data_IF_595008439007
#
_entry.id   IF_595008439007
#
_cell.length_a   1.000
_cell.length_b   1.000
_cell.length_c   1.000
_cell.angle_alpha   90.00
_cell.angle_beta   90.00
_cell.angle_gamma   90.00
#
_symmetry.space_group_name_H-M   'P 1'
#
loop_
_entity.id
_entity.type
_entity.pdbx_description
1 polymer ?
#
# COMPACT_ATOMS: atom_id res chain seq x y z
N UNK A 1 -28.73 -20.33 -52.56
CA UNK A 1 -30.49 -20.47 -53.02
C UNK A 1 -30.02 -21.62 -53.91
N UNK A 2 -31.24 -22.47 -54.32
CA UNK A 2 -32.27 -22.89 -53.27
C UNK A 2 -32.68 -24.32 -53.08
N UNK A 3 -33.16 -24.68 -52.07
CA UNK A 3 -34.33 -24.44 -51.22
C UNK A 3 -35.36 -25.36 -50.70
N UNK A 4 -36.25 -25.27 -49.32
CA UNK A 4 -37.07 -26.02 -49.67
C UNK A 4 -37.06 -26.97 -48.21
N UNK A 5 -37.73 -27.56 -47.00
CA UNK A 5 -39.02 -26.63 -46.15
C UNK A 5 -39.24 -27.16 -45.18
N UNK A 6 -39.93 -26.47 -44.51
CA UNK A 6 -40.98 -26.24 -43.75
C UNK A 6 -40.84 -26.92 -42.05
N UNK A 7 -40.90 -26.05 -41.49
CA UNK A 7 -42.28 -25.79 -40.00
C UNK A 7 -42.68 -26.52 -39.26
N UNK A 8 -42.67 -26.33 -37.96
CA UNK A 8 -43.74 -26.61 -36.94
C UNK A 8 -43.48 -26.32 -35.77
N UNK A 9 -44.64 -25.11 -34.95
CA UNK A 9 -45.16 -24.88 -33.83
C UNK A 9 -44.39 -25.22 -32.71
N UNK A 10 -44.53 -24.46 -31.50
CA UNK A 10 -44.06 -24.41 -30.52
C UNK A 10 -45.75 -25.23 -29.56
N UNK A 11 -45.13 -25.70 -28.39
CA UNK A 11 -45.81 -24.50 -27.31
C UNK A 11 -44.95 -24.64 -25.69
N UNK A 12 -45.42 -23.31 -24.98
CA UNK A 12 -44.46 -22.77 -23.56
C UNK A 12 -46.29 -23.37 -22.94
N UNK A 13 -46.67 -24.11 -21.96
CA UNK A 13 -45.99 -22.95 -20.65
C UNK A 13 -45.76 -23.31 -19.28
N UNK A 14 -46.10 -23.05 -18.02
CA UNK A 14 -46.89 -21.96 -17.53
C UNK A 14 -46.22 -21.20 -16.24
N UNK A 15 -46.53 -19.58 -16.21
CA UNK A 15 -46.19 -19.08 -15.10
C UNK A 15 -47.37 -19.42 -14.28
N UNK A 16 -46.68 -19.18 -13.14
CA UNK A 16 -48.25 -19.70 -12.03
C UNK A 16 -48.22 -18.03 -11.30
N UNK A 17 -49.44 -17.65 -11.55
CA UNK A 17 -49.07 -16.32 -10.43
C UNK A 17 -50.80 -16.78 -9.60
N UNK A 18 -50.94 -16.68 -8.40
CA UNK A 18 -51.70 -16.24 -7.20
C UNK A 18 -51.11 -16.02 -5.99
N UNK A 19 -51.82 -14.97 -5.69
CA UNK A 19 -52.94 -14.24 -4.67
C UNK A 19 -51.94 -13.92 -2.87
N UNK A 20 -52.02 -12.81 -2.23
CA UNK A 20 -52.43 -12.19 -1.32
C UNK A 20 -53.04 -12.97 -0.15
N UNK A 21 -52.66 -12.10 1.11
CA UNK A 21 -53.23 -12.45 2.25
C UNK A 21 -52.97 -12.80 2.99
N UNK A 22 -52.42 -13.18 4.59
CA UNK A 22 -53.15 -12.15 5.90
C UNK A 22 -51.81 -11.99 7.01
N UNK A 23 -50.79 -11.31 7.09
CA UNK A 23 -51.45 -11.08 8.76
C UNK A 23 -50.97 -11.33 9.98
N UNK A 24 -50.83 -11.20 11.40
CA UNK A 24 -50.43 -11.54 12.54
C UNK A 24 -49.10 -12.50 13.06
N UNK A 25 -48.19 -12.33 13.64
CA UNK A 25 -48.24 -11.47 14.93
C UNK A 25 -47.28 -11.46 15.61
N UNK A 26 -46.18 -10.00 15.81
CA UNK A 26 -45.90 -9.62 16.86
C UNK A 26 -45.35 -10.92 18.17
N UNK A 27 -44.46 -11.05 18.68
CA UNK A 27 -43.54 -11.16 20.28
C UNK A 27 -42.61 -10.60 20.08
N UNK A 28 -42.07 -9.67 20.49
CA UNK A 28 -41.26 -9.45 22.01
C UNK A 28 -40.21 -10.19 22.64
N UNK A 29 -39.35 -10.08 22.39
CA UNK A 29 -38.06 -8.57 23.43
C UNK A 29 -36.55 -8.47 22.82
N UNK A 30 -36.37 -7.83 23.74
CA UNK A 30 -35.43 -6.62 23.37
C UNK A 30 -34.15 -6.82 24.26
N UNK A 31 -32.88 -6.16 23.52
CA UNK A 31 -31.16 -6.05 24.27
C UNK A 31 -31.24 -4.73 24.17
N UNK A 32 -31.29 -3.79 24.98
CA UNK A 32 -31.00 -2.19 25.11
C UNK A 32 -29.19 -2.13 25.06
N UNK A 33 -28.98 -1.30 24.45
CA UNK A 33 -27.80 0.17 24.97
C UNK A 33 -28.37 1.08 24.34
N UNK A 34 -28.48 2.29 25.03
CA UNK A 34 -28.90 3.48 24.71
C UNK A 34 -27.76 4.10 23.71
N UNK A 35 -27.92 5.16 23.03
CA UNK A 35 -27.08 6.39 22.60
C UNK A 35 -27.51 7.83 23.16
N UNK A 36 -26.55 8.34 24.14
CA UNK A 36 -27.01 9.89 24.78
C UNK A 36 -26.91 10.86 23.14
N UNK A 37 -28.00 11.19 22.81
CA UNK A 37 -27.54 12.44 21.95
C UNK A 37 -28.11 13.39 22.48
N UNK A 38 -26.91 14.57 23.06
CA UNK A 38 -27.08 15.90 23.65
C UNK A 38 -27.40 16.80 22.73
N UNK A 39 -28.62 17.54 22.72
CA UNK A 39 -28.85 18.61 21.91
C UNK A 39 -28.05 19.92 21.58
N UNK A 40 -27.34 20.75 20.99
CA UNK A 40 -27.19 21.91 21.27
C UNK A 40 -28.05 23.08 20.20
N UNK A 41 -28.83 23.56 20.91
CA UNK A 41 -29.61 24.26 20.28
C UNK A 41 -29.07 25.92 20.13
N UNK A 42 -29.38 26.56 18.74
CA UNK A 42 -28.87 27.80 18.09
C UNK A 42 -30.09 28.93 19.27
N UNK A 43 -29.26 30.11 19.50
CA UNK A 43 -30.18 31.61 19.57
C UNK A 43 -28.81 32.45 19.40
N UNK A 44 -28.80 33.06 18.56
CA UNK A 44 -28.22 34.53 18.17
C UNK A 44 -29.22 35.36 18.83
N UNK A 45 -28.26 36.52 19.71
CA UNK A 45 -28.97 37.71 19.55
C UNK A 45 -27.88 38.63 19.66
N UNK A 46 -27.66 40.21 19.17
CA UNK A 46 -26.82 40.72 19.90
C UNK A 46 -26.72 41.69 20.62
N UNK A 47 -25.79 42.32 21.15
CA UNK A 47 -26.04 43.73 21.81
C UNK A 47 -24.52 44.14 21.69
N UNK A 48 -24.23 45.48 21.20
CA UNK A 48 -22.75 46.26 21.09
C UNK A 48 -21.81 46.96 22.39
N UNK A 49 -20.81 46.98 21.75
CA UNK A 49 -19.34 47.73 22.09
C UNK A 49 -19.01 48.77 23.11
N UNK A 50 -18.79 48.73 24.46
CA UNK A 50 -18.40 50.01 24.52
C UNK A 50 -16.75 50.26 24.04
N UNK A 51 -16.48 51.36 23.86
CA UNK A 51 -15.22 51.86 23.36
C UNK A 51 -14.73 52.62 25.14
N UNK A 52 -13.36 51.82 25.10
CA UNK A 52 -12.84 52.17 26.33
C UNK A 52 -10.83 52.07 26.03
N UNK A 53 -9.84 52.99 26.03
CA UNK A 53 -9.05 53.51 25.85
C UNK A 53 -7.62 52.62 26.38
N UNK A 54 -6.34 52.67 25.99
CA UNK A 54 -5.30 51.46 26.07
C UNK A 54 -4.59 51.75 27.48
N UNK A 55 -4.24 50.23 28.00
CA UNK A 55 -3.46 50.50 29.21
C UNK A 55 -3.17 49.27 29.86
N UNK A 56 -2.02 48.93 29.79
CA UNK A 56 -0.89 47.90 29.97
C UNK A 56 -1.14 46.10 29.90
N UNK A 57 -0.37 45.83 29.37
CA UNK A 57 0.15 44.45 29.26
C UNK A 57 -0.41 43.65 30.71
N UNK A 58 -1.06 42.64 30.63
CA UNK A 58 -1.51 41.49 31.30
C UNK A 58 -1.19 40.65 31.36
N UNK A 59 -0.72 39.48 31.51
CA UNK A 59 -0.46 37.99 31.69
C UNK A 59 -1.80 37.87 31.99
N UNK A 60 -2.27 37.11 30.55
CA UNK A 60 -3.81 36.43 31.16
C UNK A 60 -3.48 35.23 31.66
N UNK A 61 -3.07 34.80 32.83
CA UNK A 61 -3.21 33.51 33.78
C UNK A 61 -5.10 32.82 33.38
N UNK A 62 -4.63 32.05 32.54
CA UNK A 62 -6.06 31.12 32.22
C UNK A 62 -6.78 30.80 33.90
N UNK A 63 -8.09 31.61 33.95
CA UNK A 63 -8.91 30.44 34.91
C UNK A 63 -8.72 29.10 35.29
N UNK A 64 -8.55 28.96 37.41
CA UNK A 64 -8.89 27.32 37.23
C UNK A 64 -9.34 26.39 35.84
N UNK A 65 -10.50 26.92 36.08
CA UNK A 65 -11.71 25.65 34.79
C UNK A 65 -10.82 25.78 33.67
N UNK A 66 -11.00 27.19 33.20
CA UNK A 66 -9.70 26.99 32.31
C UNK A 66 -8.35 26.23 31.80
N UNK A 67 -7.48 26.29 32.78
CA UNK A 67 -6.54 25.62 32.83
C UNK A 67 -6.54 24.22 32.67
N UNK A 68 -7.75 23.90 33.57
CA UNK A 68 -8.14 22.21 33.41
C UNK A 68 -9.16 21.50 32.13
N UNK A 69 -9.57 22.51 31.45
CA UNK A 69 -9.90 22.35 30.24
C UNK A 69 -8.74 21.98 29.28
N UNK A 70 -8.03 23.28 28.99
CA UNK A 70 -6.93 23.01 27.92
C UNK A 70 -5.61 21.72 28.79
N UNK A 71 -5.92 21.36 30.10
CA UNK A 71 -4.77 20.08 30.25
C UNK A 71 -5.66 18.74 30.19
N UNK A 72 -7.14 18.67 29.72
CA UNK A 72 -8.21 17.52 29.78
C UNK A 72 -7.54 17.52 27.98
N UNK A 73 -8.11 18.69 26.97
CA UNK A 73 -7.84 18.61 25.91
C UNK A 73 -6.10 18.29 25.36
N UNK A 74 -4.89 18.83 25.97
CA UNK A 74 -3.84 18.53 25.57
C UNK A 74 -3.82 16.66 26.40
N UNK A 75 -4.56 16.10 27.16
CA UNK A 75 -4.30 14.84 27.69
C UNK A 75 -4.82 14.06 26.99
N UNK A 76 -6.47 14.60 26.21
CA UNK A 76 -7.10 13.97 24.86
C UNK A 76 -6.11 13.74 23.80
N UNK A 77 -5.75 14.74 23.31
CA UNK A 77 -4.55 14.99 22.00
C UNK A 77 -3.61 13.94 22.05
N UNK A 78 -3.03 13.94 23.44
CA UNK A 78 -1.63 13.22 23.44
C UNK A 78 -2.21 11.76 23.63
N UNK A 79 -2.72 11.59 24.27
CA UNK A 79 -3.52 9.87 24.38
C UNK A 79 -4.13 9.42 22.69
N UNK A 80 -4.64 10.34 21.92
CA UNK A 80 -5.15 9.84 20.89
C UNK A 80 -3.96 9.97 19.77
N UNK A 81 -2.79 10.64 19.91
CA UNK A 81 -1.88 10.46 18.71
C UNK A 81 -0.80 9.17 19.44
N UNK A 82 -0.62 8.94 20.72
CA UNK A 82 -0.14 8.02 21.04
C UNK A 82 -0.68 6.50 20.81
N UNK A 83 -2.02 6.39 21.02
CA UNK A 83 -2.59 5.81 20.44
C UNK A 83 -2.86 5.44 18.78
N UNK A 84 -2.95 6.56 18.13
CA UNK A 84 -2.95 6.40 16.40
C UNK A 84 -1.73 6.50 16.36
N UNK A 85 -0.55 6.34 16.73
CA UNK A 85 1.02 5.83 16.79
C UNK A 85 0.74 4.50 16.78
N UNK A 86 0.49 3.61 17.72
CA UNK A 86 1.02 2.81 18.34
C UNK A 86 -0.50 1.69 16.92
N UNK A 87 -1.54 2.22 16.69
CA UNK A 87 -2.27 1.51 15.80
C UNK A 87 -1.37 1.33 14.20
N UNK A 88 -0.69 3.01 13.88
CA UNK A 88 0.46 2.19 12.68
C UNK A 88 1.40 1.67 12.86
N UNK A 89 1.76 1.49 14.50
CA UNK A 89 3.31 1.19 14.25
C UNK A 89 3.55 -0.37 13.96
N UNK A 90 4.49 -1.01 12.91
CA UNK A 90 4.69 -2.02 12.54
C UNK A 90 5.73 -3.32 13.71
N UNK A 91 5.09 -3.99 14.31
CA UNK A 91 5.44 -4.73 15.48
C UNK A 91 6.27 -5.81 14.64
N UNK A 92 7.78 -5.92 14.90
CA UNK A 92 8.20 -7.44 14.72
C UNK A 92 7.95 -7.97 15.67
N UNK A 93 7.65 -9.31 15.25
CA UNK A 93 7.15 -10.14 16.35
C UNK A 93 8.63 -10.63 17.48
N UNK A 94 8.24 -11.26 18.45
CA UNK A 94 9.00 -11.58 19.06
C UNK A 94 9.78 -12.89 18.75
N UNK A 95 10.96 -12.95 18.64
CA UNK A 95 12.17 -14.11 18.08
C UNK A 95 12.23 -13.82 16.66
N UNK A 96 11.82 -12.73 16.37
CA UNK A 96 12.19 -12.78 14.90
C UNK A 96 13.71 -12.45 14.75
N UNK A 97 14.59 -12.84 13.65
CA UNK A 97 15.87 -12.84 13.62
C UNK A 97 16.27 -11.32 13.65
N UNK A 98 17.27 -11.11 14.55
CA UNK A 98 18.42 -9.53 14.73
C UNK A 98 18.70 -9.23 13.50
N UNK A 99 18.69 -8.64 12.83
CA UNK A 99 19.08 -7.37 11.51
C UNK A 99 20.23 -6.67 12.12
N UNK A 100 21.09 -7.12 12.10
CA UNK A 100 22.69 -6.27 12.04
C UNK A 100 22.30 -5.02 11.25
N UNK A 101 22.87 -3.98 11.86
CA UNK A 101 23.42 -2.38 11.58
C UNK A 101 24.94 -2.24 11.44
N UNK A 102 25.60 -2.43 9.76
CA UNK A 102 26.56 -1.72 9.42
C UNK A 102 27.13 -1.20 9.74
N UNK A 103 28.39 0.00 10.39
CA UNK A 103 28.83 1.12 10.09
C UNK A 103 29.60 1.26 8.92
N UNK A 104 28.89 1.11 7.90
CA UNK A 104 29.02 1.24 5.97
C UNK A 104 28.37 1.85 5.17
N UNK A 105 29.22 2.69 4.74
CA UNK A 105 28.91 3.58 3.43
C UNK A 105 29.20 3.23 2.36
N UNK A 106 28.28 2.52 1.40
CA UNK A 106 28.85 2.42 0.25
C UNK A 106 28.46 3.66 -1.06
N UNK A 107 29.77 4.07 -1.42
CA UNK A 107 28.81 5.16 -2.58
C UNK A 107 28.58 4.77 -3.56
N UNK A 108 27.86 5.80 -4.24
CA UNK A 108 26.82 5.52 -5.43
C UNK A 108 27.18 6.10 -6.86
N UNK A 109 28.27 6.66 -6.52
CA UNK A 109 28.81 7.60 -7.90
C UNK A 109 30.11 6.86 -8.46
N UNK A 110 30.74 5.98 -8.18
CA UNK A 110 31.92 5.50 -9.28
C UNK A 110 31.75 4.12 -8.76
N UNK A 111 31.71 3.35 -9.96
CA UNK A 111 32.34 1.94 -9.89
C UNK A 111 32.89 0.99 -8.99
N UNK A 112 34.38 1.61 -8.94
CA UNK A 112 35.62 1.22 -8.18
C UNK A 112 35.24 1.23 -6.30
N UNK A 113 34.70 2.09 -6.33
CA UNK A 113 34.19 2.48 -4.72
C UNK A 113 32.95 2.13 -4.49
N UNK A 114 31.84 1.54 -5.51
CA UNK A 114 30.71 0.78 -5.01
C UNK A 114 31.21 -0.64 -4.54
N UNK A 115 32.04 -1.29 -5.15
CA UNK A 115 33.02 -2.27 -5.60
C UNK A 115 33.40 -2.50 -4.03
N UNK A 116 34.32 -1.64 -3.66
CA UNK A 116 34.79 -1.45 -2.11
C UNK A 116 33.85 -1.42 -1.08
N UNK A 117 32.63 -0.80 -1.27
CA UNK A 117 31.76 -0.69 -0.44
C UNK A 117 30.96 -2.23 -0.32
N UNK A 118 30.57 -2.62 -1.45
CA UNK A 118 29.83 -4.08 -1.33
C UNK A 118 30.97 -5.30 -0.76
N UNK A 119 32.24 -5.02 -1.27
CA UNK A 119 33.10 -6.25 -0.55
C UNK A 119 33.43 -6.42 0.70
N UNK A 120 32.97 -4.73 1.69
CA UNK A 120 33.50 -4.64 3.22
C UNK A 120 31.93 -5.60 3.91
N UNK A 121 30.59 -4.98 3.04
CA UNK A 121 29.70 -5.44 3.66
C UNK A 121 30.00 -7.02 3.72
N UNK A 122 30.58 -7.65 2.69
CA UNK A 122 30.65 -9.55 1.96
C UNK A 122 31.70 -9.89 3.50
N UNK A 123 32.48 -9.37 3.96
CA UNK A 123 33.64 -9.81 4.55
C UNK A 123 32.71 -9.82 5.68
N UNK A 124 31.59 -9.35 6.20
CA UNK A 124 30.85 -9.73 7.54
C UNK A 124 30.04 -10.38 7.01
N UNK A 125 29.14 -10.28 6.26
CA UNK A 125 28.33 -11.45 5.73
C UNK A 125 28.59 -12.99 5.10
N UNK A 126 29.69 -13.02 4.45
CA UNK A 126 30.40 -14.11 3.84
C UNK A 126 31.97 -13.81 4.02
N UNK A 127 32.53 -14.18 5.25
CA UNK A 127 34.19 -14.11 5.49
C UNK A 127 34.80 -15.00 5.08
N UNK A 128 34.56 -16.35 4.65
CA UNK A 128 35.40 -17.19 3.30
C UNK A 128 35.04 -17.03 2.40
N UNK A 129 34.80 -16.42 1.38
CA UNK A 129 34.18 -15.54 0.10
C UNK A 129 35.84 -14.79 0.02
N UNK A 130 36.18 -15.48 -0.86
CA UNK A 130 37.60 -14.84 -1.42
C UNK A 130 37.49 -13.36 -2.36
N UNK A 131 37.82 -12.12 -2.18
CA UNK A 131 37.23 -10.64 -1.88
C UNK A 131 37.58 -10.83 -4.26
N UNK A 132 38.69 -11.67 -4.16
CA UNK A 132 39.04 -11.60 -5.93
C UNK A 132 38.26 -12.16 -6.44
N UNK A 133 37.66 -13.23 -5.91
CA UNK A 133 36.37 -14.13 -6.94
C UNK A 133 35.09 -13.63 -6.87
N UNK A 134 34.55 -12.69 -5.87
CA UNK A 134 33.39 -12.36 -5.92
C UNK A 134 33.14 -11.27 -7.62
N UNK A 135 32.54 -11.92 -8.12
CA UNK A 135 31.15 -11.41 -9.21
C UNK A 135 30.34 -9.94 -8.42
N UNK A 136 30.34 -8.79 -9.14
CA UNK A 136 29.37 -8.22 -9.06
C UNK A 136 28.77 -7.65 -10.15
N UNK A 137 27.26 -7.82 -10.16
CA UNK A 137 26.43 -8.04 -11.11
C UNK A 137 25.17 -6.78 -10.46
N UNK A 138 25.42 -5.70 -11.28
CA UNK A 138 24.55 -4.61 -11.37
C UNK A 138 23.35 -4.74 -12.05
N UNK A 139 22.27 -4.60 -11.15
CA UNK A 139 20.52 -4.38 -11.72
C UNK A 139 20.03 -3.06 -11.84
N UNK A 140 19.84 -2.58 -13.29
CA UNK A 140 19.63 -1.57 -13.43
C UNK A 140 18.02 -1.34 -13.73
N UNK A 141 17.48 -2.56 -13.34
CA UNK A 141 15.63 -2.59 -13.95
C UNK A 141 14.87 -0.99 -12.93
N UNK A 142 15.61 -0.92 -11.76
CA UNK A 142 15.07 -0.14 -10.66
C UNK A 142 14.93 1.32 -11.19
N UNK A 143 13.78 2.21 -10.65
CA UNK A 143 14.29 3.29 -10.87
C UNK A 143 14.90 4.17 -9.56
N UNK A 144 14.88 3.96 -8.46
CA UNK A 144 14.59 4.40 -7.44
C UNK A 144 16.09 4.31 -6.52
N UNK A 145 16.50 2.81 -6.85
CA UNK A 145 17.56 2.28 -5.67
C UNK A 145 18.68 1.36 -6.64
N UNK A 146 19.69 1.75 -6.61
CA UNK A 146 21.15 0.43 -6.77
C UNK A 146 20.84 -0.73 -6.53
N UNK A 147 21.02 -1.38 -7.30
CA UNK A 147 21.19 -3.31 -7.10
C UNK A 147 22.31 -3.72 -7.46
N UNK A 148 22.87 -4.65 -6.08
CA UNK A 148 24.22 -5.26 -7.00
C UNK A 148 23.87 -6.62 -6.59
N UNK A 149 24.38 -7.79 -7.16
CA UNK A 149 24.32 -9.03 -6.82
C UNK A 149 25.60 -9.47 -6.88
N UNK A 150 26.12 -10.07 -5.31
CA UNK A 150 27.41 -10.14 -5.29
C UNK A 150 27.37 -12.06 -4.89
N UNK A 151 28.28 -12.69 -6.07
CA UNK A 151 28.39 -14.11 -5.49
C UNK A 151 29.61 -14.22 -6.31
N UNK A 152 29.86 -15.86 -5.56
CA UNK A 152 31.31 -16.39 -6.07
C UNK A 152 30.77 -17.37 -7.07
N UNK A 153 31.87 -17.62 -7.67
CA UNK A 153 31.66 -18.86 -8.89
C UNK A 153 30.82 -18.73 -9.99
N UNK A 154 30.50 -19.10 -10.48
CA UNK A 154 29.63 -19.72 -12.00
C UNK A 154 28.38 -20.05 -11.79
N UNK A 155 27.55 -20.36 -10.25
CA UNK A 155 26.37 -20.65 -9.84
C UNK A 155 25.89 -19.32 -9.19
N UNK A 156 24.72 -19.13 -9.37
CA UNK A 156 23.69 -18.19 -8.47
C UNK A 156 23.42 -18.39 -7.27
N UNK A 157 23.94 -20.08 -6.69
CA UNK A 157 23.42 -20.38 -5.59
C UNK A 157 23.45 -19.94 -4.59
N UNK A 158 24.27 -18.68 -3.95
CA UNK A 158 24.33 -18.34 -2.70
C UNK A 158 24.49 -16.93 -3.43
N UNK A 159 23.90 -15.87 -3.47
CA UNK A 159 23.75 -14.27 -3.79
C UNK A 159 23.38 -13.59 -2.49
N UNK A 160 24.35 -12.66 -2.78
CA UNK A 160 23.75 -11.67 -1.70
C UNK A 160 23.46 -9.77 -2.57
N UNK A 161 22.35 -9.78 -2.25
CA UNK A 161 21.85 -8.52 -2.77
C UNK A 161 22.65 -7.41 -1.71
N UNK A 162 23.03 -6.19 -2.56
CA UNK A 162 23.20 -5.56 -1.93
C UNK A 162 22.38 -4.36 -2.52
N UNK A 163 21.25 -3.17 -1.72
CA UNK A 163 20.59 -2.19 -2.46
C UNK A 163 20.88 -1.42 -1.85
N UNK A 164 21.44 0.05 -2.11
CA UNK A 164 21.96 1.18 -1.80
C UNK A 164 20.32 2.14 -2.33
N UNK A 165 20.34 3.00 -1.15
CA UNK A 165 19.06 4.03 -1.42
C UNK A 165 19.20 5.21 -2.36
N UNK A 166 18.54 5.21 -3.50
CA UNK A 166 18.07 6.63 -3.98
C UNK A 166 18.53 7.60 -3.33
N UNK A 167 19.07 9.03 -4.21
CA UNK A 167 18.91 10.11 -3.61
C UNK A 167 17.62 11.03 -3.51
N UNK A 168 17.66 11.24 -2.11
CA UNK A 168 16.72 12.29 -1.39
C UNK A 168 15.09 10.99 -1.68
N UNK A 169 15.15 9.97 -1.28
CA UNK A 169 14.16 8.58 -1.55
C UNK A 169 13.38 8.49 -0.36
N UNK A 170 14.30 9.35 0.96
CA UNK A 170 13.69 9.41 2.49
C UNK A 170 12.88 10.52 2.79
N UNK A 171 12.40 11.21 1.65
CA UNK A 171 11.48 12.13 1.52
C UNK A 171 10.18 11.26 1.17
N UNK A 172 10.16 10.55 0.47
CA UNK A 172 8.76 9.40 0.20
C UNK A 172 8.97 8.33 1.35
N UNK A 173 10.02 7.67 1.29
CA UNK A 173 10.07 6.47 2.36
C UNK A 173 10.99 6.84 3.78
N UNK A 174 9.85 6.13 4.68
CA UNK A 174 10.55 5.78 5.91
C UNK A 174 11.31 4.69 6.44
N UNK A 175 12.56 4.68 6.01
CA UNK A 175 13.57 3.70 6.39
C UNK A 175 13.64 2.75 7.21
N UNK A 176 12.96 3.21 8.61
CA UNK A 176 12.44 2.47 9.92
C UNK A 176 11.03 1.67 9.99
N UNK A 177 10.76 2.04 8.73
CA UNK A 177 9.24 1.71 8.88
C UNK A 177 9.25 0.41 7.86
N UNK A 178 10.65 0.88 6.70
CA UNK A 178 10.66 -0.18 5.69
C UNK A 178 11.20 -1.60 6.29
N UNK A 179 12.35 -1.10 6.89
CA UNK A 179 13.04 -2.29 8.18
C UNK A 179 12.21 -3.14 9.08
N UNK A 180 11.40 -2.62 9.34
CA UNK A 180 10.30 -3.05 10.16
C UNK A 180 9.05 -3.74 9.19
N UNK A 181 8.80 -3.75 8.40
CA UNK A 181 8.03 -4.17 7.54
C UNK A 181 8.99 -5.70 7.14
N UNK A 182 9.67 -5.25 6.25
CA UNK A 182 10.57 -6.07 5.99
C UNK A 182 10.78 -7.86 6.56
N UNK A 183 11.57 -7.19 8.34
CA UNK A 183 11.33 -8.11 9.32
C UNK A 183 10.01 -8.60 9.47
N UNK A 184 8.83 -7.93 9.81
CA UNK A 184 7.64 -8.85 9.99
C UNK A 184 7.45 -9.80 8.54
N UNK A 185 7.31 -9.28 7.44
CA UNK A 185 7.14 -10.30 6.07
C UNK A 185 8.37 -11.77 6.25
N UNK A 186 9.71 -11.35 6.40
CA UNK A 186 10.46 -12.23 6.65
C UNK A 186 10.25 -13.27 7.45
N UNK A 187 9.87 -13.08 8.90
CA UNK A 187 9.15 -14.09 10.17
C UNK A 187 8.08 -14.77 9.74
N UNK A 188 7.43 -14.35 8.54
CA UNK A 188 6.23 -14.70 8.25
C UNK A 188 6.44 -15.97 6.94
N UNK A 189 7.55 -15.92 6.08
CA UNK A 189 7.86 -16.34 5.00
C UNK A 189 7.80 -15.81 3.43
N UNK A 190 7.33 -14.20 4.39
CA UNK A 190 6.45 -13.67 2.80
C UNK A 190 7.72 -13.03 2.24
N UNK A 191 9.03 -12.63 2.87
CA UNK A 191 10.43 -11.87 2.11
C UNK A 191 11.54 -12.60 2.07
N UNK A 192 12.14 -12.44 1.67
CA UNK A 192 13.74 -13.40 1.19
C UNK A 192 14.45 -12.86 2.73
N UNK A 193 15.55 -13.16 3.55
CA UNK A 193 16.29 -13.33 4.21
C UNK A 193 17.14 -11.73 4.41
N UNK A 194 16.77 -10.91 5.48
CA UNK A 194 17.29 -9.94 5.31
C UNK A 194 18.19 -9.76 6.14
N UNK A 195 19.82 -10.16 5.78
CA UNK A 195 21.25 -10.21 6.37
C UNK A 195 21.53 -8.85 7.21
N UNK A 196 21.41 -7.96 6.65
CA UNK A 196 22.19 -6.51 7.71
C UNK A 196 21.64 -5.49 6.66
N UNK A 197 21.27 -3.84 8.01
CA UNK A 197 21.59 -2.89 7.14
C UNK A 197 22.57 -2.12 7.19
N UNK A 198 22.57 -1.22 6.48
CA UNK A 198 24.15 -0.07 6.80
C UNK A 198 23.66 1.15 6.21
N UNK A 199 24.14 2.06 6.46
CA UNK A 199 24.50 3.29 6.61
C UNK A 199 23.23 4.22 5.55
N UNK A 200 23.25 3.58 4.18
CA UNK A 200 22.55 4.10 3.33
C UNK A 200 22.08 2.66 2.69
N UNK A 201 21.71 1.97 2.55
CA UNK A 201 21.32 0.95 2.17
C UNK A 201 20.70 -0.47 3.51
N UNK A 202 20.60 -1.70 2.63
CA UNK A 202 20.45 -3.40 3.42
C UNK A 202 20.64 -4.18 2.39
N UNK A 203 21.15 -5.26 2.93
CA UNK A 203 21.64 -6.56 2.36
C UNK A 203 20.83 -7.66 2.25
N UNK A 204 20.13 -8.59 1.32
CA UNK A 204 18.91 -9.42 2.08
C UNK A 204 19.64 -10.18 0.18
N UNK A 205 18.82 -11.54 0.36
CA UNK A 205 18.96 -13.14 -0.05
C UNK A 205 18.16 -12.55 -1.20
N UNK A 206 19.27 -12.88 -2.34
CA UNK A 206 18.32 -13.29 -3.73
C UNK A 206 17.55 -14.65 -4.00
N UNK A 207 16.70 -13.62 -4.96
CA UNK A 207 15.27 -14.60 -4.82
C UNK A 207 15.58 -15.45 -6.59
N UNK A 208 15.25 -16.81 -6.33
CA UNK A 208 15.43 -17.32 -8.26
C UNK A 208 14.23 -17.39 -8.40
N UNK A 209 13.88 -17.05 -9.93
CA UNK A 209 13.00 -17.05 -10.45
C UNK A 209 12.82 -15.65 -11.67
N UNK A 210 11.82 -15.52 -12.58
CA UNK A 210 11.52 -14.51 -13.99
C UNK A 210 10.28 -13.51 -13.13
N UNK A 211 11.13 -12.06 -13.25
CA UNK A 211 10.37 -10.62 -12.86
C UNK A 211 9.11 -10.71 -13.92
N UNK A 212 7.75 -10.84 -13.29
CA UNK A 212 7.12 -11.01 -14.37
C UNK A 212 6.69 -9.63 -15.23
N UNK A 213 5.91 -9.57 -15.89
CA UNK A 213 5.54 -8.88 -16.98
C UNK A 213 3.74 -8.59 -17.17
N UNK A 214 3.36 -7.81 -17.67
CA UNK A 214 1.53 -7.41 -17.75
C UNK A 214 1.35 -8.50 -18.38
N UNK A 215 1.67 -9.32 -19.73
CA UNK A 215 1.48 -10.52 -19.91
C UNK A 215 0.98 -11.88 -18.97
N UNK A 216 1.92 -11.71 -17.91
CA UNK A 216 2.30 -12.71 -17.06
C UNK A 216 0.90 -12.82 -16.14
N UNK A 217 0.68 -12.01 -16.16
CA UNK A 217 -0.30 -11.41 -14.45
C UNK A 217 -1.84 -11.44 -15.12
N UNK A 218 -2.38 -11.87 -16.51
CA UNK A 218 -2.93 -12.49 -17.20
C UNK A 218 -3.52 -14.24 -16.72
N UNK A 219 -2.36 -14.79 -16.66
CA UNK A 219 -2.28 -16.62 -16.51
C UNK A 219 -3.19 -16.64 -15.32
N UNK A 220 -4.24 -17.70 -15.52
CA UNK A 220 -4.74 -18.10 -14.14
C UNK A 220 -4.09 -19.08 -13.61
N UNK A 221 -3.04 -19.76 -13.96
CA UNK A 221 -1.86 -20.53 -12.89
C UNK A 221 -1.20 -18.99 -11.86
N UNK A 222 -0.78 -18.17 -12.95
CA UNK A 222 -0.08 -17.44 -12.06
C UNK A 222 -0.40 -16.52 -11.10
N UNK A 223 -1.73 -16.06 -11.54
CA UNK A 223 -2.42 -14.98 -11.17
C UNK A 223 -2.90 -15.14 -9.52
N UNK A 224 -3.51 -16.84 -9.46
CA UNK A 224 -3.67 -17.63 -8.79
C UNK A 224 -2.61 -17.59 -7.40
N UNK A 225 -1.79 -17.90 -7.70
CA UNK A 225 -0.15 -17.75 -6.98
C UNK A 225 0.08 -16.26 -6.48
N UNK A 226 -0.11 -15.68 -7.35
CA UNK A 226 -0.07 -13.96 -6.74
C UNK A 226 -1.59 -13.60 -5.98
N UNK A 227 -2.40 -13.57 -6.14
CA UNK A 227 -3.86 -13.79 -5.19
C UNK A 227 -3.66 -14.39 -3.87
N UNK A 228 -2.70 -15.72 -3.88
CA UNK A 228 -2.42 -16.34 -2.47
C UNK A 228 -1.20 -15.86 -1.70
N UNK A 229 -0.12 -15.01 -2.78
CA UNK A 229 0.67 -14.78 -1.89
C UNK A 229 0.29 -13.53 -0.97
N UNK A 230 -0.71 -13.00 -1.74
CA UNK A 230 -0.79 -11.06 -1.31
C UNK A 230 -1.60 -11.46 0.07
N UNK A 231 -2.92 -12.99 -0.01
CA UNK A 231 -3.57 -12.53 0.76
C UNK A 231 -3.32 -13.58 1.90
N UNK A 232 -1.43 -14.26 1.86
CA UNK A 232 -0.28 -14.26 3.21
C UNK A 232 -0.26 -13.28 3.42
N UNK A 233 0.24 -11.99 3.57
CA UNK A 233 0.84 -10.82 3.56
C UNK A 233 -0.35 -10.18 4.49
N UNK A 234 -1.62 -9.97 3.88
CA UNK A 234 -2.48 -9.12 4.16
C UNK A 234 -3.51 -10.25 5.80
N UNK A 235 -2.87 -11.55 5.42
CA UNK A 235 -3.69 -12.20 6.50
C UNK A 235 -2.17 -11.90 8.17
N UNK A 236 -1.23 -11.43 7.51
CA UNK A 236 -0.48 -10.95 8.58
C UNK A 236 -1.42 -10.22 10.06
N UNK A 237 -1.03 -10.85 11.14
CA UNK A 237 -2.15 -9.48 12.59
C UNK A 237 -1.16 -8.54 12.88
N UNK A 238 -1.57 -7.46 13.13
CA UNK A 238 -1.02 -6.26 14.02
C UNK A 238 -0.35 -7.67 15.53
N UNK A 239 0.68 -7.60 15.80
CA UNK A 239 0.85 -8.48 17.08
C UNK A 239 1.04 -7.12 18.28
N UNK A 240 -0.03 -6.33 18.16
CA UNK A 240 0.06 -5.13 19.20
C UNK A 240 -1.07 -5.12 20.20
N UNK A 241 -1.98 -5.44 19.79
CA UNK A 241 -3.58 -5.87 20.17
C UNK A 241 -4.31 -4.43 19.60
N UNK A 242 -3.55 -3.80 18.66
CA UNK A 242 -4.34 -2.50 17.98
C UNK A 242 -5.34 -2.66 16.88
N UNK A 243 -6.15 -2.21 16.63
CA UNK A 243 -6.86 -2.26 14.86
C UNK A 243 -6.00 -1.18 14.34
N UNK A 244 -5.35 -1.73 13.50
CA UNK A 244 -4.44 -1.24 12.38
C UNK A 244 -4.72 -0.27 11.59
N UNK A 245 -4.57 1.12 11.58
CA UNK A 245 -4.57 2.37 11.02
C UNK A 245 -4.12 2.30 9.37
N UNK A 246 -4.70 2.90 8.36
CA UNK A 246 -4.17 3.25 7.65
C UNK A 246 -3.70 4.52 7.52
N UNK A 247 -1.94 4.89 6.96
CA UNK A 247 -1.36 6.57 6.51
C UNK A 247 -1.22 6.81 5.50
N UNK A 248 -2.06 6.19 4.35
CA UNK A 248 -2.38 6.57 3.02
C UNK A 248 -2.48 8.05 2.65
N UNK A 249 -3.66 8.53 3.61
CA UNK A 249 -3.99 10.04 3.62
C UNK A 249 -3.01 10.74 3.99
N UNK A 250 -2.01 10.45 5.01
CA UNK A 250 -1.03 11.29 5.36
C UNK A 250 -0.54 11.13 4.75
N UNK A 251 0.40 10.20 4.02
CA UNK A 251 1.62 9.98 2.78
C UNK A 251 0.75 10.75 1.52
N UNK A 252 -0.23 10.65 0.94
CA UNK A 252 -1.22 11.25 -0.32
C UNK A 252 -0.57 12.80 0.13
N UNK A 253 -0.91 13.73 1.56
CA UNK A 253 -0.91 14.96 1.76
C UNK A 253 0.45 15.60 1.84
N UNK A 254 1.78 14.44 2.07
CA UNK A 254 3.13 14.80 2.22
C UNK A 254 3.55 14.69 0.59
N UNK A 255 2.86 13.83 -0.09
CA UNK A 255 3.17 13.72 -1.77
C UNK A 255 2.52 15.43 -2.74
N UNK A 256 1.59 15.80 -2.43
CA UNK A 256 1.19 16.91 -2.80
C UNK A 256 1.78 18.11 -2.14
N UNK A 257 2.47 18.20 -0.93
CA UNK A 257 2.88 19.02 -0.37
C UNK A 257 4.69 18.99 -1.26
N UNK A 258 5.28 18.19 -1.49
CA UNK A 258 6.35 18.46 -2.08
C UNK A 258 6.13 18.37 -3.55
N UNK A 259 4.83 18.51 -4.15
CA UNK A 259 4.85 19.08 -5.84
C UNK A 259 5.15 20.64 -6.12
N UNK A 260 6.39 20.72 -7.28
CA UNK A 260 6.76 21.82 -7.57
C UNK A 260 5.72 22.77 -7.38
N UNK A 261 5.90 24.44 -7.21
CA UNK A 261 5.27 25.18 -7.91
C UNK A 261 5.70 25.89 -9.09
N UNK A 262 6.21 25.47 -10.02
CA UNK A 262 6.66 25.71 -11.15
C UNK A 262 8.08 25.10 -11.49
N UNK A 263 8.24 25.19 -12.58
CA UNK A 263 9.61 24.89 -13.26
C UNK A 263 10.12 25.91 -13.74
N UNK A 264 12.04 25.86 -13.21
CA UNK A 264 12.52 26.64 -14.26
C UNK A 264 13.06 27.20 -16.07
N UNK A 265 12.13 25.90 -16.69
CA UNK A 265 12.31 25.61 -17.85
C UNK A 265 10.64 25.80 -18.29
N UNK A 266 10.50 26.45 -19.19
CA UNK A 266 9.38 27.10 -19.94
C UNK A 266 8.59 26.24 -20.20
N UNK A 267 9.13 25.02 -21.43
CA UNK A 267 8.41 24.46 -21.50
C UNK A 267 7.66 23.39 -21.01
N UNK A 268 8.64 22.85 -19.61
CA UNK A 268 8.56 21.93 -18.66
C UNK A 268 7.41 22.34 -17.78
N UNK A 269 7.54 23.44 -17.87
CA UNK A 269 6.58 24.44 -16.54
C UNK A 269 5.04 24.82 -17.20
N UNK A 270 5.20 25.40 -18.54
CA UNK A 270 3.86 25.03 -18.95
C UNK A 270 3.17 23.82 -19.19
N UNK A 271 3.71 22.69 -19.91
CA UNK A 271 3.21 21.49 -19.79
C UNK A 271 2.86 21.15 -18.33
N UNK A 272 3.59 21.16 -17.29
CA UNK A 272 3.36 21.19 -15.88
C UNK A 272 2.14 21.20 -15.22
N UNK A 273 2.24 22.80 -15.74
CA UNK A 273 0.65 23.77 -15.39
C UNK A 273 -0.59 23.72 -16.04
N UNK A 274 -0.47 22.66 -17.03
CA UNK A 274 -1.42 22.30 -18.14
C UNK A 274 -2.08 20.97 -18.07
N UNK A 275 -1.27 19.87 -17.41
CA UNK A 275 -1.31 18.59 -17.34
C UNK A 275 -1.83 18.40 -15.84
N UNK A 276 -1.18 19.15 -15.01
CA UNK A 276 -1.34 18.63 -13.10
C UNK A 276 -2.39 19.56 -12.50
N UNK A 277 -3.09 19.29 -11.50
CA UNK A 277 -4.38 20.17 -11.19
C UNK A 277 -3.29 21.00 -10.39
N UNK A 278 -3.80 22.38 -9.75
CA UNK A 278 -3.18 22.59 -8.65
C UNK A 278 -3.51 21.99 -7.80
N UNK A 279 -2.22 22.50 -6.51
CA UNK A 279 -2.30 21.86 -5.07
C UNK A 279 -3.71 22.01 -4.67
N UNK A 280 -4.58 22.95 -4.73
CA UNK A 280 -5.74 23.19 -3.94
C UNK A 280 -7.01 21.98 -4.53
N UNK A 281 -6.85 21.93 -6.24
CA UNK A 281 -7.73 21.04 -6.45
C UNK A 281 -7.17 19.70 -5.43
N UNK A 282 -6.49 19.62 -5.79
CA UNK A 282 -5.42 18.08 -5.50
C UNK A 282 -6.28 18.01 -3.70
N UNK A 283 -6.15 18.14 -2.79
CA UNK A 283 -5.96 18.80 -1.69
C UNK A 283 -8.15 18.33 -1.44
N UNK A 284 -8.90 19.06 -2.42
CA UNK A 284 -10.29 19.08 -2.58
C UNK A 284 -10.71 17.43 -3.15
N UNK A 285 -10.27 16.68 -3.63
CA UNK A 285 -10.33 15.58 -4.35
C UNK A 285 -9.59 14.67 -3.81
N UNK A 286 -8.47 14.93 -2.96
CA UNK A 286 -8.02 13.68 -2.04
C UNK A 286 -9.37 13.87 -0.86
N UNK A 287 -9.79 15.18 -0.55
CA UNK A 287 -10.79 15.08 1.11
C UNK A 287 -12.07 14.39 0.33
N UNK A 288 -12.08 14.10 -0.96
CA UNK A 288 -13.48 14.11 -1.49
C UNK A 288 -13.47 12.43 -1.49
N UNK A 289 -12.51 11.52 -2.19
CA UNK A 289 -12.01 10.44 -1.78
C UNK A 289 -11.89 9.87 -0.97
N UNK A 290 -11.45 10.29 0.37
CA UNK A 290 -11.36 9.96 1.76
C UNK A 290 -12.62 9.86 2.45
N UNK A 291 -13.40 11.06 1.44
CA UNK A 291 -15.48 10.66 2.28
C UNK A 291 -15.40 9.75 2.33
N UNK A 292 -15.64 9.20 0.76
CA UNK A 292 -16.19 7.83 0.15
C UNK A 292 -15.12 6.67 0.38
N UNK A 293 -13.83 6.48 0.25
CA UNK A 293 -13.71 5.18 0.52
C UNK A 293 -13.03 5.08 1.56
N UNK A 294 -13.23 5.45 2.75
CA UNK A 294 -12.66 5.48 4.08
C UNK A 294 -14.62 4.76 4.55
N UNK A 295 -15.42 4.62 3.92
CA UNK A 295 -16.50 4.28 4.44
C UNK A 295 -17.45 3.29 3.55
N UNK A 296 -16.32 2.80 2.42
CA UNK A 296 -16.20 0.95 1.90
C UNK A 296 -16.00 0.00 3.20
N UNK A 297 -15.49 -0.04 4.36
CA UNK A 297 -15.36 -0.52 4.72
C UNK A 297 -14.62 -2.20 4.23
N UNK A 298 -13.36 -1.06 3.97
CA UNK A 298 -12.42 -2.42 3.70
C UNK A 298 -11.51 -2.56 4.51
N UNK A 299 -10.97 -3.50 5.07
CA UNK A 299 -10.58 -3.64 6.11
C UNK A 299 -8.77 -2.98 5.81
N UNK A 300 -8.50 -2.69 7.40
CA UNK A 300 -7.02 -2.35 6.99
C UNK A 300 -5.84 -3.51 7.23
N UNK A 301 -5.11 -4.00 6.61
CA UNK A 301 -4.06 -4.80 6.82
C UNK A 301 -2.54 -4.49 6.13
N UNK A 302 -1.81 -4.97 6.63
CA UNK A 302 -0.26 -4.94 5.80
C UNK A 302 -0.47 -5.09 4.63
N UNK A 303 0.00 -3.95 3.70
CA UNK A 303 0.10 -4.49 2.81
C UNK A 303 1.28 -3.62 1.72
N UNK A 304 1.86 -4.77 0.55
CA UNK A 304 2.91 -4.28 -0.08
C UNK A 304 2.87 -2.61 -0.82
N UNK A 305 1.60 -2.19 -1.24
CA UNK A 305 1.35 -1.17 -1.44
C UNK A 305 2.15 -0.43 -2.52
N UNK A 306 3.08 -1.32 -3.64
CA UNK A 306 3.96 -1.26 -4.47
C UNK A 306 3.68 -2.46 -5.32
N UNK A 307 2.71 -3.23 -6.02
CA UNK A 307 2.59 -4.82 -6.08
C UNK A 307 2.63 -4.09 -7.67
N UNK A 308 3.42 -3.55 -8.34
CA UNK A 308 4.06 -3.81 -9.87
C UNK A 308 4.25 -5.39 -10.58
N UNK A 309 4.24 -5.81 -11.98
CA UNK A 309 4.91 -6.65 -12.54
C UNK A 309 6.18 -7.30 -12.41
N UNK A 310 6.86 -6.31 -12.28
CA UNK A 310 8.21 -6.36 -11.68
C UNK A 310 9.02 -6.44 -10.25
N UNK A 311 8.28 -6.74 -9.25
CA UNK A 311 8.27 -6.83 -7.90
C UNK A 311 7.72 -8.35 -7.50
N UNK A 312 7.06 -8.83 -8.34
CA UNK A 312 6.17 -10.26 -8.17
C UNK A 312 7.85 -11.37 -9.24
N UNK A 313 8.46 -12.17 -8.35
CA UNK A 313 9.46 -12.98 -8.77
C UNK A 313 8.27 -14.38 -9.07
N UNK A 314 8.21 -14.93 -10.05
CA UNK A 314 7.40 -16.08 -10.28
C UNK A 314 8.74 -17.52 -10.40
N UNK A 315 8.39 -18.78 -9.70
CA UNK A 315 9.96 -19.80 -9.55
C UNK A 315 9.15 -20.73 -10.19
N UNK A 316 9.23 -20.91 -11.72
CA UNK A 316 8.38 -21.92 -12.43
C UNK A 316 9.05 -23.65 -11.49
N UNK A 317 10.02 -23.86 -11.43
CA UNK A 317 10.54 -24.54 -10.92
C UNK A 317 9.94 -25.03 -9.54
N UNK A 318 9.17 -24.46 -8.65
CA UNK A 318 9.44 -23.92 -7.16
C UNK A 318 7.45 -24.51 -7.67
N UNK A 319 7.01 -23.39 -8.41
CA UNK A 319 5.75 -23.44 -9.01
C UNK A 319 5.15 -22.42 -8.17
N UNK A 320 5.61 -21.61 -7.87
CA UNK A 320 5.42 -20.24 -6.86
C UNK A 320 5.71 -18.87 -7.08
N UNK A 321 5.36 -17.90 -6.37
CA UNK A 321 5.43 -16.68 -6.69
C UNK A 321 6.36 -15.56 -5.06
N UNK A 322 7.09 -15.10 -5.21
CA UNK A 322 7.59 -14.40 -4.62
C UNK A 322 7.09 -12.94 -4.51
N UNK A 323 6.92 -12.22 -4.03
CA UNK A 323 7.26 -10.19 -4.14
C UNK A 323 8.81 -10.31 -3.40
N UNK A 324 8.91 -9.33 -4.17
CA UNK A 324 9.92 -8.11 -3.41
C UNK A 324 9.55 -6.78 -3.49
N UNK A 325 10.60 -5.89 -3.02
CA UNK A 325 10.71 -4.54 -2.91
C UNK A 325 9.64 -3.96 -1.86
N UNK A 326 9.74 -3.96 -0.63
CA UNK A 326 8.50 -3.67 0.37
C UNK A 326 8.68 -2.07 0.75
N UNK A 327 9.72 -1.29 0.46
CA UNK A 327 9.83 0.05 0.32
C UNK A 327 8.68 0.90 0.95
N UNK A 328 7.16 0.70 0.53
CA UNK A 328 6.18 1.21 0.07
C UNK A 328 5.30 0.38 1.64
N UNK A 329 5.60 -0.83 1.81
CA UNK A 329 5.17 -1.93 2.88
C UNK A 329 4.64 -0.99 3.81
N UNK A 330 3.11 -1.17 4.27
CA UNK A 330 2.44 -0.79 5.55
C UNK A 330 1.03 -0.96 5.70
N UNK A 331 0.55 -0.50 6.83
CA UNK A 331 -0.62 -0.87 7.18
C UNK A 331 -1.68 0.39 6.18
N UNK A 332 -2.20 -0.77 5.01
CA UNK A 332 -3.05 -0.19 4.31
C UNK A 332 -4.42 -0.96 4.21
N UNK A 333 -5.47 -0.23 3.33
CA UNK A 333 -6.16 -0.93 2.68
C UNK A 333 -6.29 -2.19 1.99
N UNK A 334 -6.94 -3.08 2.03
CA UNK A 334 -6.33 -4.53 1.71
C UNK A 334 -6.81 -3.98 0.07
N UNK A 335 -8.29 -3.39 -0.42
CA UNK A 335 -8.30 -3.55 -1.63
C UNK A 335 -7.88 -1.91 -2.40
N UNK A 336 -6.89 -1.74 -1.49
CA UNK A 336 -6.25 -0.51 -2.67
C UNK A 336 -4.98 -1.31 -2.91
N UNK A 337 -4.54 -2.38 -1.98
CA UNK A 337 -3.53 -2.72 -2.41
C UNK A 337 -3.81 -4.25 -3.75
N UNK A 338 -5.16 -4.63 -3.85
CA UNK A 338 -5.08 -5.18 -4.69
C UNK A 338 -5.52 -4.25 -5.77
N UNK A 339 -6.32 -3.07 -6.02
CA UNK A 339 -6.81 -2.22 -7.01
C UNK A 339 -5.38 -1.60 -7.31
N UNK A 340 -4.30 -1.42 -6.77
CA UNK A 340 -2.97 -1.48 -6.97
C UNK A 340 -2.22 -2.00 -8.38
N UNK A 341 -2.78 -3.25 -8.14
CA UNK A 341 -1.94 -4.63 -8.58
C UNK A 341 -3.09 -4.54 -10.20
N UNK A 342 -4.13 -4.46 -9.76
CA UNK A 342 -4.97 -4.65 -11.15
C UNK A 342 -4.74 -3.09 -12.39
N UNK A 343 -4.19 -2.10 -11.97
CA UNK A 343 -4.03 -1.31 -12.44
C UNK A 343 -2.75 -1.37 -13.25
N UNK A 344 -1.83 -2.06 -12.59
CA UNK A 344 -0.29 -2.66 -12.95
C UNK A 344 -0.79 -3.72 -14.29
N UNK A 345 -1.56 -4.01 -14.79
CA UNK A 345 -1.91 -5.08 -15.76
C UNK A 345 -1.97 -3.46 -17.45
N UNK A 346 -2.77 -2.85 -17.11
CA UNK A 346 -2.05 -1.74 -18.08
C UNK A 346 -1.00 -1.52 -18.73
N UNK A 347 0.40 -1.87 -17.15
CA UNK A 347 1.69 -1.31 -17.87
C UNK A 347 2.13 -0.17 -17.27
N UNK A 348 3.54 -0.05 -17.31
CA UNK A 348 4.16 1.51 -16.53
C UNK A 348 4.36 2.50 -18.18
N UNK A 349 5.54 2.02 -18.38
CA UNK A 349 6.12 2.92 -19.98
C UNK A 349 5.23 3.09 -20.99
N UNK A 350 4.43 1.33 -21.57
CA UNK A 350 3.76 1.45 -22.39
C UNK A 350 2.27 1.66 -21.88
N UNK A 351 1.32 2.36 -21.67
CA UNK A 351 0.11 2.46 -20.63
C UNK A 351 -0.90 1.99 -21.84
N UNK A 352 -1.32 0.57 -21.41
CA UNK A 352 -2.80 0.21 -22.60
C UNK A 352 -3.87 0.05 -21.53
N UNK A 353 -4.78 0.81 -21.31
CA UNK A 353 -5.71 0.32 -20.35
C UNK A 353 -6.92 -0.39 -20.80
N UNK A 354 -6.45 -1.02 -22.10
CA UNK A 354 -7.48 -2.08 -22.71
C UNK A 354 -6.90 -3.66 -21.79
N UNK A 355 -5.87 -3.78 -21.16
CA UNK A 355 -5.23 -4.70 -20.67
C UNK A 355 -6.02 -4.80 -18.73
N UNK A 356 -6.49 -3.78 -18.27
CA UNK A 356 -7.21 -3.33 -17.28
C UNK A 356 -8.28 -4.66 -17.21
N UNK A 357 -8.06 -5.54 -16.02
CA UNK A 357 -8.47 -6.86 -15.66
C UNK A 357 -10.01 -6.60 -15.98
N UNK A 358 -10.72 -7.07 -16.99
CA UNK A 358 -12.45 -7.47 -16.78
C UNK A 358 -12.89 -7.71 -16.04
N UNK A 359 -14.43 -7.52 -15.35
CA UNK A 359 -15.16 -8.11 -14.70
C UNK A 359 -15.09 -9.78 -14.35
N UNK A 360 -14.89 -10.12 -15.50
CA UNK A 360 -14.87 -11.79 -15.26
C UNK A 360 -13.43 -12.33 -14.68
N UNK A 361 -12.14 -12.09 -14.85
CA UNK A 361 -11.13 -11.80 -14.95
C UNK A 361 -11.08 -11.49 -13.36
N UNK A 362 -11.02 -10.45 -12.97
CA UNK A 362 -11.24 -10.26 -11.74
C UNK A 362 -11.87 -10.74 -10.98
N UNK A 363 -13.28 -11.18 -11.18
CA UNK A 363 -13.96 -12.39 -10.16
C UNK A 363 -13.15 -13.60 -9.87
N UNK A 364 -13.13 -13.96 -10.76
CA UNK A 364 -12.11 -15.09 -10.63
C UNK A 364 -10.37 -15.22 -9.53
N UNK A 365 -9.89 -13.84 -10.01
CA UNK A 365 -9.05 -13.31 -9.25
C UNK A 365 -9.16 -13.37 -7.62
N UNK A 366 -10.28 -12.18 -7.44
CA UNK A 366 -10.71 -11.91 -6.14
C UNK A 366 -11.26 -13.44 -5.61
N UNK A 367 -11.89 -14.23 -6.33
CA UNK A 367 -12.54 -15.45 -5.27
C UNK A 367 -11.35 -16.44 -5.11
N UNK A 368 -10.43 -16.36 -5.74
CA UNK A 368 -8.82 -16.92 -5.26
C UNK A 368 -8.21 -16.27 -4.24
N UNK A 369 -8.00 -15.05 -4.50
CA UNK A 369 -7.73 -14.27 -3.32
C UNK A 369 -8.41 -14.37 -1.93
N UNK A 370 -9.89 -14.75 -1.79
CA UNK A 370 -10.57 -14.66 -0.81
C UNK A 370 -10.92 -16.17 -0.09
N UNK A 371 -10.56 -17.20 -0.65
CA UNK A 371 -10.67 -18.43 -0.87
C UNK A 371 -9.06 -18.57 0.51
N UNK A 372 -8.27 -18.22 -0.07
CA UNK A 372 -6.61 -18.26 0.29
C UNK A 372 -6.76 -17.36 1.68
N UNK A 373 -7.52 -15.98 1.65
CA UNK A 373 -7.14 -15.01 2.60
C UNK A 373 -7.96 -15.70 4.06
N UNK A 374 -9.25 -16.60 3.43
CA UNK A 374 -9.84 -17.41 4.74
C UNK A 374 -9.20 -18.67 5.03
N UNK A 375 -8.55 -19.36 4.55
CA UNK A 375 -7.39 -20.50 4.55
C UNK A 375 -6.55 -19.93 5.61
N UNK A 376 -5.99 -18.95 5.27
CA UNK A 376 -4.57 -18.47 6.65
C UNK A 376 -5.47 -17.49 7.70
N UNK A 377 -6.49 -17.28 7.79
CA UNK A 377 -7.42 -16.77 8.93
C UNK A 377 -7.86 -17.50 9.59
N UNK A 378 -8.35 -19.08 8.96
CA UNK A 378 -8.89 -20.09 9.72
C UNK A 378 -10.04 -20.13 9.42
N UNK A 379 -10.89 -19.75 8.73
CA UNK A 379 -12.20 -19.35 8.16
C UNK A 379 -12.61 -20.17 7.24
N UNK A 380 -11.87 -21.38 7.17
CA UNK A 380 -11.93 -22.30 5.92
C UNK A 380 -11.95 -21.52 4.19
N UNK A 381 -12.55 -22.22 3.43
CA UNK A 381 -12.66 -22.20 2.32
C UNK A 381 -13.31 -21.60 1.09
N UNK A 382 -14.66 -21.70 1.82
CA UNK A 382 -15.95 -21.34 1.29
C UNK A 382 -16.23 -19.55 0.96
N UNK A 383 -16.40 -19.50 -0.50
CA UNK A 383 -16.24 -18.21 -0.60
C UNK A 383 -17.73 -17.70 -1.20
N UNK A 384 -18.42 -16.82 -0.82
CA UNK A 384 -19.80 -16.76 -1.89
C UNK A 384 -19.89 -15.18 -2.56
N UNK A 385 -20.94 -15.87 -3.65
CA UNK A 385 -20.64 -14.58 -4.64
C UNK A 385 -21.18 -13.34 -4.29
N UNK A 386 -21.57 -13.28 -2.93
CA UNK A 386 -21.82 -11.78 -2.13
C UNK A 386 -20.88 -11.24 -1.89
N UNK A 387 -19.52 -12.26 -1.23
CA UNK A 387 -18.08 -11.49 -0.89
C UNK A 387 -17.32 -11.09 -2.07
N UNK A 388 -17.55 -12.02 -2.90
CA UNK A 388 -16.46 -11.49 -3.93
C UNK A 388 -17.28 -10.35 -4.89
N UNK A 389 -18.18 -9.44 -4.67
CA UNK A 389 -19.45 -8.58 -5.19
C UNK A 389 -18.74 -7.56 -4.57
N UNK A 390 -19.09 -7.83 -2.82
CA UNK A 390 -18.29 -6.49 -2.14
C UNK A 390 -16.78 -6.26 -2.46
N UNK A 391 -16.61 -7.69 -2.47
CA UNK A 391 -14.33 -7.03 -2.51
C UNK A 391 -14.22 -6.56 -4.01
N UNK A 392 -15.49 -6.59 -5.20
CA UNK A 392 -15.37 -5.99 -6.53
C UNK A 392 -15.13 -4.20 -6.55
N UNK A 393 -16.35 -4.08 -5.40
CA UNK A 393 -16.91 -3.06 -5.44
C UNK A 393 -15.58 -1.87 -4.62
N UNK A 394 -14.93 -2.46 -3.40
CA UNK A 394 -14.18 -1.93 -2.92
C UNK A 394 -13.23 -1.83 -3.73
N UNK A 395 -12.20 -2.75 -4.05
CA UNK A 395 -11.13 -2.45 -5.50
C UNK A 395 -11.38 -1.85 -6.28
N UNK A 396 -12.60 -1.99 -7.42
CA UNK A 396 -12.49 -0.95 -8.25
C UNK A 396 -12.94 0.63 -7.71
N UNK A 397 -13.14 1.15 -6.80
CA UNK A 397 -13.03 2.47 -6.32
C UNK A 397 -11.94 2.88 -5.65
N UNK A 398 -11.00 2.00 -4.94
CA UNK A 398 -9.79 2.32 -4.95
C UNK A 398 -8.71 2.37 -5.61
N UNK A 399 -8.75 1.28 -6.77
CA UNK A 399 -7.77 1.90 -8.18
C UNK A 399 -8.21 2.55 -8.25
N UNK A 400 -9.43 3.60 -8.62
CA UNK A 400 -8.81 5.07 -8.93
C UNK A 400 -8.30 6.41 -7.99
N UNK A 401 -7.83 5.71 -7.02
CA UNK A 401 -7.37 6.58 -5.89
C UNK A 401 -5.23 6.26 -6.46
N UNK A 402 -5.14 5.25 -7.21
CA UNK A 402 -3.73 5.09 -7.63
C UNK A 402 -3.62 5.90 -8.98
N UNK A 403 -4.55 5.82 -9.61
CA UNK A 403 -4.91 6.99 -11.15
C UNK A 403 -4.12 8.26 -10.35
N UNK A 404 -4.21 8.56 -9.57
CA UNK A 404 -3.97 9.74 -8.81
C UNK A 404 -2.79 10.43 -8.38
N UNK A 405 -1.99 8.90 -8.02
CA UNK A 405 -0.58 9.33 -7.30
C UNK A 405 -0.07 8.75 -8.38
N UNK A 406 0.14 8.32 -9.57
CA UNK A 406 0.85 8.63 -10.55
C UNK A 406 1.53 10.09 -11.14
N UNK A 407 0.76 10.83 -10.43
CA UNK A 407 1.43 11.95 -9.60
C UNK A 407 2.90 11.95 -10.13
N UNK A 408 3.39 10.79 -8.85
CA UNK A 408 4.94 10.28 -8.59
C UNK A 408 5.77 10.52 -10.02
N UNK A 409 5.30 10.36 -11.01
CA UNK A 409 5.80 9.64 -12.37
C UNK A 409 6.52 11.07 -12.29
N UNK A 410 5.86 12.32 -11.81
CA UNK A 410 6.21 13.38 -12.60
C UNK A 410 7.50 14.26 -11.61
N UNK A 411 8.33 13.40 -10.43
CA UNK A 411 8.77 14.12 -9.38
C UNK A 411 9.63 13.08 -9.68
N UNK A 412 9.56 11.51 -10.92
CA UNK A 412 10.88 11.07 -11.13
C UNK A 412 11.44 10.90 -12.64
N UNK A 413 10.05 11.74 -13.45
CA UNK A 413 10.86 12.14 -14.99
C UNK A 413 11.46 13.61 -14.95
N UNK A 414 11.13 14.43 -13.85
CA UNK A 414 12.37 15.39 -13.88
C UNK A 414 13.01 15.24 -13.44
N UNK A 415 14.12 14.76 -13.86
CA UNK A 415 15.67 14.75 -13.10
C UNK A 415 16.04 16.21 -12.82
N UNK A 416 15.75 16.21 -11.47
CA UNK A 416 16.86 16.35 -10.70
C UNK A 416 18.12 17.08 -11.19
N UNK A 417 17.93 18.48 -11.90
CA UNK A 417 18.76 19.24 -12.38
C UNK A 417 18.89 20.31 -11.19
N UNK A 418 19.93 20.02 -10.25
CA UNK A 418 20.56 21.33 -8.94
C UNK A 418 21.56 20.34 -8.95
#
# INVERSE_FOLDING_TARGET
MPASGQSRHAPRPPAAECRREESFSREHSPLSSAAVQTRVGESAASTALPRGRPGTEGSSSLSAPAVLVVAVAVVVVVVSAVAWAMANYIHVPPGSPEVPKLDVTVPDQEEPRCREGALSLLQHLRPHWDPQEVTLQLFTDGITNKLIGCYVGNTMEDVVLVRIYGNKTELLVDRDEEVKSFRVLQAHGCAPQLYCTFNNGLCYEFIQGEALDPKHVCNPAIFRLIARQLAKIHAIHAHNGWIPKSNLWLKMGKYFSLIPTGFADEDINKRFLSDIPSSQILQEEMTWMKKILSNLGSPVVLCHNDLLCKNIIYNEKQGDVQFIDYEYSGYNYLAYDIGNHFNEFAGVSDVDYSLYPDRELQGQWLRSYLEAYKEYKGFGTEVTEKEVEILFIQVNQFALLELGLKCEALFKNTEFSF
#
